data_IF_127571449619
#
_entry.id   IF_127571449619
#
_cell.length_a   1.000
_cell.length_b   1.000
_cell.length_c   1.000
_cell.angle_alpha   90.00
_cell.angle_beta   90.00
_cell.angle_gamma   90.00
#
_symmetry.space_group_name_H-M   'P 1'
#
loop_
_entity.id
_entity.type
_entity.pdbx_description
1 polymer ?
#
# COMPACT_ATOMS: atom_id res chain seq x y z
N UNK A 1 11.91 16.49 -10.71
CA UNK A 1 13.30 16.25 -10.19
C UNK A 1 13.36 16.79 -8.84
N UNK A 2 13.33 15.80 -7.97
CA UNK A 2 13.27 15.71 -6.47
C UNK A 2 14.28 16.78 -5.72
N UNK A 3 13.55 17.79 -4.97
CA UNK A 3 14.26 18.75 -3.99
C UNK A 3 14.82 17.75 -2.75
N UNK A 4 15.90 18.78 -2.96
CA UNK A 4 17.15 17.79 -1.16
C UNK A 4 16.03 17.92 -0.13
N UNK A 5 15.08 18.35 0.14
CA UNK A 5 13.71 18.91 0.68
C UNK A 5 12.95 17.84 0.97
N UNK A 6 12.35 17.75 -0.42
CA UNK A 6 11.39 16.64 -0.85
C UNK A 6 11.96 14.71 -0.36
N UNK A 7 13.48 14.79 -0.87
CA UNK A 7 14.17 13.90 -0.27
C UNK A 7 14.44 13.54 0.89
N UNK A 8 14.46 14.41 1.81
CA UNK A 8 14.34 14.38 3.15
C UNK A 8 12.83 14.03 3.95
N UNK A 9 12.34 15.06 3.19
CA UNK A 9 10.46 14.33 3.55
C UNK A 9 10.33 13.04 3.73
N UNK A 10 10.38 12.85 2.76
CA UNK A 10 10.03 10.98 1.91
C UNK A 10 11.00 10.24 2.50
N UNK A 11 12.28 10.29 3.63
CA UNK A 11 12.90 9.63 4.37
C UNK A 11 12.22 9.86 6.12
N UNK A 12 11.44 11.16 6.35
CA UNK A 12 11.14 11.42 7.22
C UNK A 12 9.67 10.32 7.45
N UNK A 13 9.13 10.44 6.28
CA UNK A 13 7.71 9.86 6.75
C UNK A 13 8.11 7.99 6.64
N UNK A 14 8.97 7.45 5.67
CA UNK A 14 9.12 6.41 5.47
C UNK A 14 9.85 5.71 6.66
N UNK A 15 10.73 6.80 7.75
CA UNK A 15 10.98 6.29 9.11
C UNK A 15 9.91 6.06 9.82
N UNK A 16 9.10 7.20 9.58
CA UNK A 16 7.65 7.30 10.91
C UNK A 16 7.24 6.14 10.37
N UNK A 17 6.60 5.52 9.85
CA UNK A 17 5.76 4.58 9.70
C UNK A 17 6.72 3.10 9.69
N UNK A 18 7.47 2.98 9.22
CA UNK A 18 8.52 2.31 9.23
C UNK A 18 8.61 1.55 10.92
N UNK A 19 8.89 2.54 11.86
CA UNK A 19 8.74 2.29 13.18
C UNK A 19 7.61 2.42 14.28
N UNK A 20 6.31 2.57 13.56
CA UNK A 20 5.04 2.33 14.35
C UNK A 20 4.95 0.55 14.52
N UNK A 21 4.86 0.81 16.13
CA UNK A 21 4.75 -0.67 17.18
C UNK A 21 3.17 -0.87 16.56
N UNK A 22 3.04 -2.23 16.22
CA UNK A 22 1.93 -2.80 16.45
C UNK A 22 1.39 -3.37 17.92
N UNK A 23 0.50 -2.32 18.50
CA UNK A 23 -0.05 -3.02 20.22
C UNK A 23 -1.21 -4.47 19.67
N UNK A 24 -0.23 -5.41 20.27
CA UNK A 24 -1.00 -6.80 20.27
C UNK A 24 -0.46 -7.45 20.93
N UNK A 25 -1.22 -8.59 22.20
CA UNK A 25 -0.44 -9.70 22.68
C UNK A 25 -0.03 -10.74 22.36
N UNK A 26 0.76 -11.42 22.73
CA UNK A 26 1.46 -12.61 22.06
C UNK A 26 2.10 -12.68 20.80
N UNK A 27 2.03 -11.86 19.95
CA UNK A 27 2.60 -12.01 18.55
C UNK A 27 3.55 -11.02 17.60
N UNK A 28 4.29 -10.51 17.23
CA UNK A 28 4.89 -9.63 16.48
C UNK A 28 4.29 -9.53 15.04
N UNK A 29 3.09 -8.61 15.30
CA UNK A 29 2.28 -8.89 13.50
C UNK A 29 3.82 -7.59 13.06
N UNK A 30 4.43 -7.94 11.75
CA UNK A 30 5.75 -6.93 11.46
C UNK A 30 4.52 -5.98 11.33
N UNK A 31 5.51 -4.71 11.05
CA UNK A 31 4.39 -3.24 10.70
C UNK A 31 4.30 -3.56 9.33
N UNK A 32 3.25 -3.23 8.65
CA UNK A 32 3.00 -3.64 6.95
C UNK A 32 3.77 -2.26 5.69
N UNK A 33 4.58 -2.02 7.03
CA UNK A 33 5.08 -0.96 5.97
C UNK A 33 7.24 -1.24 5.58
N UNK A 34 7.43 -0.86 4.93
CA UNK A 34 9.24 -1.01 4.39
C UNK A 34 9.90 -0.45 5.70
N UNK A 35 10.95 -0.77 5.91
CA UNK A 35 11.76 -0.41 6.77
C UNK A 35 13.09 0.20 6.60
N UNK A 36 13.37 1.67 7.11
CA UNK A 36 14.71 2.00 6.44
C UNK A 36 15.87 1.38 7.16
N UNK A 37 16.51 0.52 6.53
CA UNK A 37 17.66 -0.66 7.39
C UNK A 37 18.96 0.82 7.33
N UNK A 38 19.43 1.55 6.29
CA UNK A 38 20.17 2.75 6.72
C UNK A 38 19.81 3.63 5.33
N UNK A 39 20.62 4.56 5.69
CA UNK A 39 20.29 5.85 4.58
C UNK A 39 21.90 6.58 4.64
N UNK A 40 22.18 7.09 3.58
CA UNK A 40 23.91 7.49 3.33
C UNK A 40 23.21 8.81 2.25
N UNK A 41 24.34 9.83 2.28
CA UNK A 41 24.32 11.35 0.93
C UNK A 41 25.78 10.70 0.68
N UNK A 42 26.06 10.15 -0.49
CA UNK A 42 27.03 9.94 -1.08
C UNK A 42 27.00 11.24 -2.42
N UNK A 43 28.35 10.97 -2.90
CA UNK A 43 28.76 12.42 -4.28
C UNK A 43 30.06 11.39 -4.78
N UNK A 44 29.75 11.71 -6.70
CA UNK A 44 30.67 10.90 -7.21
C UNK A 44 29.71 10.94 -8.38
N UNK A 45 30.36 9.89 -9.21
CA UNK A 45 29.57 9.66 -10.44
C UNK A 45 28.91 8.02 -9.83
N UNK A 46 28.21 7.51 -10.91
CA UNK A 46 27.44 6.59 -10.68
C UNK A 46 28.59 5.27 -10.87
N UNK A 47 28.61 4.76 -9.63
CA UNK A 47 29.19 3.07 -9.31
C UNK A 47 28.91 2.49 -10.66
N UNK A 48 30.17 1.61 -11.46
CA UNK A 48 30.54 0.76 -12.27
C UNK A 48 29.40 -0.55 -12.61
N UNK A 49 29.48 -0.93 -11.62
CA UNK A 49 28.17 -2.06 -11.05
C UNK A 49 26.63 -1.38 -11.25
N UNK A 50 26.11 -0.59 -10.67
CA UNK A 50 25.48 0.00 -10.71
C UNK A 50 24.34 0.27 -12.41
N UNK A 51 25.83 0.73 -13.24
CA UNK A 51 25.41 1.13 -14.54
C UNK A 51 25.19 -0.09 -15.28
N UNK A 52 26.42 -1.22 -15.03
CA UNK A 52 26.21 -2.69 -16.00
C UNK A 52 24.89 -3.12 -16.04
N UNK A 53 24.25 -2.93 -14.36
CA UNK A 53 23.36 -3.49 -13.61
C UNK A 53 21.86 -2.73 -14.78
N UNK A 54 22.14 -1.39 -14.66
CA UNK A 54 21.23 -0.42 -15.37
C UNK A 54 20.92 -0.97 -16.86
N UNK A 55 22.10 -1.14 -17.65
CA UNK A 55 22.26 -1.38 -18.64
C UNK A 55 21.86 -2.75 -18.76
N UNK A 56 21.52 -4.09 -18.48
CA UNK A 56 21.65 -5.35 -18.19
C UNK A 56 19.85 -5.11 -18.65
N UNK A 57 18.95 -4.18 -17.39
CA UNK A 57 17.92 -3.92 -17.09
C UNK A 57 16.90 -2.96 -18.42
N UNK A 58 17.59 -2.01 -19.11
CA UNK A 58 17.39 -1.75 -20.53
C UNK A 58 17.10 -2.33 -21.71
N UNK A 59 18.63 -3.23 -21.53
CA UNK A 59 18.22 -3.93 -22.74
C UNK A 59 16.94 -5.03 -22.51
N UNK A 60 16.79 -5.57 -21.41
CA UNK A 60 15.61 -6.68 -21.23
C UNK A 60 14.35 -6.16 -20.95
N UNK A 61 14.05 -4.97 -21.10
CA UNK A 61 12.78 -4.14 -21.08
C UNK A 61 12.35 -3.99 -22.27
N UNK A 62 11.32 -4.45 -23.53
CA UNK A 62 10.72 -4.44 -24.48
C UNK A 62 10.76 -2.83 -25.17
N UNK A 63 11.02 -1.96 -24.35
CA UNK A 63 10.82 -0.42 -24.74
C UNK A 63 12.27 0.17 -24.51
N UNK A 64 13.06 -0.56 -23.80
CA UNK A 64 13.86 0.24 -22.65
C UNK A 64 13.50 0.54 -21.89
N UNK A 65 14.34 1.46 -20.50
CA UNK A 65 13.96 1.99 -19.48
C UNK A 65 13.66 3.76 -19.75
N UNK A 66 12.33 3.88 -19.45
CA UNK A 66 11.65 4.99 -19.64
C UNK A 66 12.88 6.54 -18.92
N UNK A 67 13.52 5.67 -18.31
CA UNK A 67 14.57 6.62 -17.29
C UNK A 67 15.83 6.90 -18.38
N UNK A 68 16.66 7.73 -18.01
CA UNK A 68 18.13 8.53 -19.09
C UNK A 68 19.03 7.47 -17.99
N UNK A 69 19.93 7.12 -18.51
CA UNK A 69 20.97 6.78 -18.31
C UNK A 69 21.49 7.32 -17.83
N UNK A 70 22.01 6.27 -16.10
CA UNK A 70 22.58 7.13 -15.06
C UNK A 70 23.92 7.27 -15.40
N UNK A 71 25.11 7.14 -16.52
CA UNK A 71 26.40 7.65 -16.23
C UNK A 71 26.53 9.06 -16.90
N UNK A 72 25.21 10.29 -17.35
CA UNK A 72 25.31 11.32 -17.35
C UNK A 72 25.84 12.13 -15.88
N UNK A 73 25.92 11.70 -15.22
CA UNK A 73 26.33 12.33 -14.21
C UNK A 73 27.59 12.58 -13.66
N UNK A 74 28.38 13.89 -12.83
CA UNK A 74 29.49 13.94 -13.20
C UNK A 74 29.68 13.90 -11.62
N UNK A 75 31.63 13.96 -11.50
CA UNK A 75 32.15 13.66 -9.92
C UNK A 75 31.44 14.40 -8.60
N UNK A 76 30.56 15.66 -9.25
CA UNK A 76 29.70 16.44 -8.13
C UNK A 76 28.50 16.57 -7.77
N UNK A 77 28.06 15.10 -8.23
CA UNK A 77 26.30 14.87 -8.60
C UNK A 77 26.56 14.42 -7.06
N UNK A 78 25.23 14.43 -5.82
CA UNK A 78 24.84 14.53 -4.56
C UNK A 78 23.65 13.18 -4.51
N UNK A 79 23.81 11.84 -3.90
CA UNK A 79 22.48 11.19 -4.23
C UNK A 79 22.19 10.77 -2.44
N UNK A 80 20.75 10.33 -2.45
CA UNK A 80 20.26 10.51 -1.31
C UNK A 80 20.32 8.54 -1.20
N UNK A 81 21.12 7.52 -0.62
CA UNK A 81 21.12 6.02 -0.93
C UNK A 81 20.21 6.02 0.35
N UNK A 82 18.95 5.19 0.51
CA UNK A 82 17.72 4.85 1.19
C UNK A 82 18.09 3.56 0.89
N UNK A 83 18.44 2.35 2.29
CA UNK A 83 18.74 1.01 1.96
C UNK A 83 17.46 0.59 2.91
N UNK A 84 16.48 0.02 2.14
CA UNK A 84 15.31 -0.58 2.34
C UNK A 84 15.42 -2.00 2.83
N UNK A 85 14.08 -2.84 3.66
CA UNK A 85 14.22 -4.02 3.64
C UNK A 85 13.44 -4.67 2.52
N UNK A 86 13.57 -5.98 2.05
CA UNK A 86 13.63 -6.23 0.87
C UNK A 86 11.56 -6.79 1.04
N UNK A 87 10.83 -6.42 0.70
CA UNK A 87 9.06 -6.56 0.47
C UNK A 87 8.88 -7.38 -0.58
N UNK A 88 9.73 -7.87 -1.51
CA UNK A 88 9.25 -8.83 -2.66
C UNK A 88 8.66 -7.95 -3.75
N UNK A 89 7.84 -8.50 -4.50
CA UNK A 89 7.50 -8.45 -5.97
C UNK A 89 6.22 -7.29 -5.91
N UNK A 90 5.85 -5.80 -6.62
CA UNK A 90 4.86 -5.36 -6.64
C UNK A 90 3.42 -5.90 -7.04
N UNK A 91 2.75 -5.51 -6.23
CA UNK A 91 1.29 -6.39 -6.33
C UNK A 91 0.95 -6.35 -7.83
N UNK A 92 1.13 -5.37 -8.57
CA UNK A 92 0.72 -5.39 -10.04
C UNK A 92 1.45 -7.06 -11.14
N UNK A 93 2.85 -7.03 -10.67
CA UNK A 93 3.41 -7.99 -10.97
C UNK A 93 3.19 -9.22 -10.46
N UNK A 94 2.56 -9.56 -9.29
CA UNK A 94 3.02 -10.37 -8.31
C UNK A 94 1.63 -11.40 -8.53
N UNK A 95 2.07 -12.81 -8.55
CA UNK A 95 0.65 -13.61 -8.86
C UNK A 95 0.08 -13.97 -7.79
N UNK A 96 -0.86 -13.43 -7.61
CA UNK A 96 -2.32 -14.10 -7.00
C UNK A 96 -2.50 -15.27 -7.16
N UNK A 97 -2.66 -16.22 -6.51
CA UNK A 97 -3.37 -17.66 -7.09
C UNK A 97 -4.51 -17.99 -6.43
N UNK A 98 -4.92 -17.43 -5.09
CA UNK A 98 -6.02 -18.15 -4.60
C UNK A 98 -6.99 -16.44 -3.98
N UNK A 99 -8.46 -16.38 -3.88
CA UNK A 99 -8.65 -15.41 -3.16
C UNK A 99 -8.42 -15.47 -1.68
N UNK A 100 -8.19 -16.08 -1.11
CA UNK A 100 -7.60 -16.06 0.55
C UNK A 100 -6.31 -15.53 0.18
N UNK A 101 -5.40 -15.51 -0.79
CA UNK A 101 -4.10 -14.38 -0.36
C UNK A 101 -4.56 -13.27 -1.14
N UNK A 102 -5.76 -12.70 -1.84
CA UNK A 102 -6.04 -11.78 -2.68
C UNK A 102 -6.60 -10.56 -1.54
N UNK A 103 -7.33 -11.53 -0.44
CA UNK A 103 -7.82 -10.96 1.02
C UNK A 103 -6.88 -10.49 1.79
N UNK A 104 -5.76 -11.85 1.96
CA UNK A 104 -5.13 -11.19 2.74
C UNK A 104 -3.90 -10.31 2.83
N UNK A 105 -4.10 -9.93 1.44
CA UNK A 105 -3.22 -8.71 1.18
C UNK A 105 -4.02 -7.23 1.19
N UNK A 106 -5.82 -7.29 0.80
CA UNK A 106 -5.86 -6.45 0.98
C UNK A 106 -6.04 -5.99 2.74
N UNK A 107 -6.16 -7.44 3.57
CA UNK A 107 -6.71 -7.06 5.10
C UNK A 107 -5.90 -6.74 5.82
N UNK A 108 -4.50 -6.88 5.23
CA UNK A 108 -3.03 -6.45 5.60
C UNK A 108 -3.07 -5.19 5.58
N UNK A 109 -2.83 -4.70 4.65
CA UNK A 109 -2.82 -3.20 3.84
C UNK A 109 -3.94 -2.38 5.04
N UNK A 110 -4.86 -2.60 4.87
CA UNK A 110 -5.79 -2.08 5.70
C UNK A 110 -5.46 -2.06 7.19
N UNK A 111 -5.23 -3.23 7.88
CA UNK A 111 -4.60 -3.22 9.21
C UNK A 111 -3.61 -2.16 9.26
N UNK A 112 -2.50 -2.46 8.57
CA UNK A 112 -1.28 -1.65 8.91
C UNK A 112 -1.75 0.35 8.71
N UNK A 113 -2.82 0.47 7.39
CA UNK A 113 -3.08 1.81 7.33
C UNK A 113 -3.69 2.43 8.83
N UNK A 114 -4.81 1.31 9.14
CA UNK A 114 -5.78 1.55 10.19
C UNK A 114 -5.44 1.89 11.50
N UNK A 115 -3.61 1.30 11.80
CA UNK A 115 -3.53 1.40 12.53
C UNK A 115 -1.94 3.03 12.68
N UNK A 116 -1.50 2.98 11.30
CA UNK A 116 -0.85 4.22 11.15
C UNK A 116 -1.87 5.74 11.37
N UNK A 117 -2.85 5.57 10.68
CA UNK A 117 -4.42 6.65 10.88
C UNK A 117 -4.64 7.07 11.91
N UNK A 118 -4.50 6.10 12.99
CA UNK A 118 -4.45 6.01 14.97
C UNK A 118 -3.46 6.20 15.45
N UNK A 119 -2.29 5.99 14.79
CA UNK A 119 -1.33 6.31 16.00
C UNK A 119 -0.32 7.87 15.06
N UNK A 120 -0.76 8.08 14.12
CA UNK A 120 0.30 9.16 13.34
C UNK A 120 -0.78 10.10 12.27
N UNK A 121 -2.02 9.88 12.36
CA UNK A 121 -2.64 10.06 11.54
C UNK A 121 -2.22 10.29 9.94
N UNK A 122 -1.72 9.12 9.53
CA UNK A 122 -1.36 9.26 8.56
C UNK A 122 -1.88 8.37 6.98
N UNK A 123 -1.62 9.24 6.03
CA UNK A 123 -2.23 9.07 4.49
C UNK A 123 -1.09 9.05 3.24
N UNK A 124 -1.33 7.64 2.82
CA UNK A 124 -0.95 6.95 2.07
C UNK A 124 -0.70 8.46 0.87
N UNK A 125 -1.81 8.52 -0.06
CA UNK A 125 -1.95 9.22 -1.15
C UNK A 125 -1.62 9.06 -2.36
N UNK A 126 -0.52 7.69 -2.57
CA UNK A 126 -0.23 7.35 -3.40
C UNK A 126 -0.32 5.60 -3.94
N UNK A 127 -1.07 5.18 -2.79
CA UNK A 127 -1.71 3.75 -3.10
C UNK A 127 -1.59 2.98 -4.12
N UNK A 128 -1.30 3.16 -5.05
CA UNK A 128 -1.45 2.62 -6.48
C UNK A 128 -0.47 0.47 -6.34
N UNK A 129 -1.28 -0.18 -6.98
CA UNK A 129 -0.69 -1.74 -6.71
C UNK A 129 0.12 -1.67 -6.87
N UNK A 130 1.61 -0.91 -7.42
CA UNK A 130 3.16 -0.79 -7.44
C UNK A 130 3.56 -0.43 -5.96
N UNK A 131 2.85 0.37 -5.21
CA UNK A 131 3.09 0.36 -3.72
C UNK A 131 2.62 -0.77 -2.81
N UNK A 132 2.41 -1.40 -3.33
CA UNK A 132 2.00 -2.86 -2.66
C UNK A 132 2.93 -3.47 -2.64
N UNK A 133 4.29 -4.19 -2.27
CA UNK A 133 5.13 -4.93 -2.12
C UNK A 133 4.18 -6.17 -1.54
N UNK A 134 4.48 -7.94 -2.13
CA UNK A 134 4.15 -8.61 -1.84
C UNK A 134 5.32 -10.28 -1.88
N UNK A 135 5.41 -10.63 -0.35
CA UNK A 135 6.65 -11.67 -0.71
C UNK A 135 5.57 -12.93 0.02
N UNK A 136 6.03 -14.68 -0.88
CA UNK A 136 5.64 -15.68 -0.33
C UNK A 136 6.38 -15.55 1.58
N UNK A 137 5.34 -16.44 1.94
CA UNK A 137 5.85 -16.62 3.58
C UNK A 137 5.58 -17.96 3.66
N UNK A 138 5.94 -18.52 4.86
CA UNK A 138 5.35 -20.02 5.23
C UNK A 138 4.08 -19.98 5.99
N UNK A 139 3.25 -20.98 4.83
CA UNK A 139 2.09 -20.88 5.49
C UNK A 139 1.76 -21.93 6.59
N UNK A 140 0.75 -21.48 7.56
CA UNK A 140 0.09 -22.35 8.66
C UNK A 140 -1.05 -22.33 8.89
N UNK A 141 -1.39 -23.97 8.02
CA UNK A 141 -3.27 -23.85 8.04
C UNK A 141 -3.58 -23.15 9.27
N UNK A 142 -4.66 -23.18 9.32
CA UNK A 142 -5.82 -22.08 9.89
C UNK A 142 -7.69 -22.89 9.99
N UNK A 143 -7.90 -23.34 10.95
CA UNK A 143 -8.67 -23.48 11.30
C UNK A 143 -10.31 -22.85 11.09
N UNK A 144 -10.30 -21.51 11.25
CA UNK A 144 -11.40 -20.33 11.52
C UNK A 144 -10.83 -19.56 9.98
N UNK A 145 -11.92 -19.02 9.50
CA UNK A 145 -11.91 -18.03 8.12
C UNK A 145 -12.50 -16.80 9.29
N UNK A 146 -11.63 -15.62 9.39
CA UNK A 146 -12.49 -14.40 10.15
C UNK A 146 -10.97 -13.48 9.33
N UNK A 147 -11.54 -12.32 9.08
CA UNK A 147 -10.64 -11.15 8.98
C UNK A 147 -9.34 -10.69 9.94
N UNK A 148 -8.95 -10.94 10.68
CA UNK A 148 -8.52 -11.47 12.07
C UNK A 148 -6.73 -12.51 11.47
N UNK A 149 -7.76 -13.41 10.47
CA UNK A 149 -7.11 -14.36 10.08
C UNK A 149 -6.36 -14.28 8.92
N UNK A 150 -7.37 -13.63 8.12
CA UNK A 150 -6.58 -12.96 6.95
C UNK A 150 -5.39 -11.52 6.90
N UNK A 151 -5.86 -10.96 8.30
CA UNK A 151 -4.83 -9.93 8.63
C UNK A 151 -3.41 -10.68 9.01
N UNK A 152 -3.08 -12.05 8.88
CA UNK A 152 -1.89 -12.36 9.40
C UNK A 152 -0.71 -12.95 8.43
N UNK A 153 0.13 -12.45 7.71
CA UNK A 153 1.04 -13.10 6.79
C UNK A 153 0.93 -14.78 6.99
N UNK A 154 1.39 -15.53 7.82
CA UNK A 154 1.27 -16.94 8.44
C UNK A 154 0.13 -17.42 7.82
N UNK A 155 -1.05 -17.13 8.29
CA UNK A 155 -1.83 -17.78 8.22
C UNK A 155 -2.56 -17.87 6.37
N UNK A 156 -1.33 -17.22 5.65
CA UNK A 156 -2.16 -16.90 4.05
C UNK A 156 -1.03 -17.22 3.53
N UNK A 157 0.24 -17.34 3.92
CA UNK A 157 1.30 -17.87 3.40
C UNK A 157 1.84 -16.37 2.09
N UNK A 158 1.22 -15.44 2.24
CA UNK A 158 1.78 -14.09 1.57
C UNK A 158 1.60 -12.78 2.84
N UNK A 159 3.02 -12.04 2.66
CA UNK A 159 2.78 -10.65 3.14
C UNK A 159 2.95 -9.45 2.45
N UNK A 160 2.19 -9.07 2.67
CA UNK A 160 2.25 -7.50 1.82
C UNK A 160 2.99 -6.20 2.72
N UNK A 161 3.38 -5.66 1.99
CA UNK A 161 4.91 -4.58 2.54
C UNK A 161 4.33 -3.26 1.70
N UNK A 162 3.95 -2.10 2.56
CA UNK A 162 3.43 -0.46 1.79
C UNK A 162 4.65 0.06 1.51
N UNK A 163 5.45 0.75 0.59
CA UNK A 163 6.09 1.29 -0.02
C UNK A 163 5.44 2.82 -0.40
N UNK A 164 6.48 3.62 -1.10
CA UNK A 164 6.12 4.68 -1.75
C UNK A 164 5.77 5.80 -1.41
N UNK A 165 6.44 6.74 -0.66
CA UNK A 165 5.62 7.70 0.51
C UNK A 165 5.78 9.01 0.29
N UNK A 166 6.35 9.29 -1.06
CA UNK A 166 6.63 10.47 -1.50
C UNK A 166 5.16 11.47 -1.78
N UNK A 167 4.26 10.94 -1.84
CA UNK A 167 3.12 12.13 -1.56
C UNK A 167 2.06 11.95 -0.48
N UNK A 168 2.83 11.53 0.64
CA UNK A 168 2.04 10.85 1.86
C UNK A 168 2.29 12.07 2.78
N UNK A 169 1.33 12.17 3.94
CA UNK A 169 1.39 12.77 4.76
C UNK A 169 1.19 12.44 6.39
N UNK A 170 1.82 13.23 7.59
CA UNK A 170 1.84 11.86 8.34
C UNK A 170 2.15 13.00 9.86
N UNK A 171 1.46 12.58 10.87
CA UNK A 171 1.91 13.33 12.22
C UNK A 171 3.15 12.80 12.61
N UNK A 172 4.22 13.46 13.08
CA UNK A 172 5.71 12.85 14.00
C UNK A 172 5.27 13.68 15.18
N UNK A 173 4.43 14.59 15.59
CA UNK A 173 4.67 14.98 16.96
C UNK A 173 3.96 16.36 16.85
N UNK A 174 4.05 16.76 18.50
CA UNK A 174 3.10 17.91 18.36
C UNK A 174 3.54 18.84 17.35
N UNK A 175 2.06 19.32 16.60
CA UNK A 175 2.38 20.33 15.16
C UNK A 175 3.36 20.44 14.10
N UNK A 176 3.46 18.98 14.26
CA UNK A 176 4.77 18.30 13.04
C UNK A 176 4.29 17.61 12.39
N UNK A 177 3.23 18.45 11.16
CA UNK A 177 3.20 17.70 9.95
C UNK A 177 4.14 17.75 8.85
N UNK A 178 4.56 16.27 8.35
CA UNK A 178 5.15 16.36 7.56
C UNK A 178 4.16 15.70 6.10
N UNK A 179 4.27 16.35 5.14
CA UNK A 179 3.39 16.20 4.26
C UNK A 179 3.79 16.54 2.53
N UNK A 180 3.66 16.16 1.83
CA UNK A 180 3.81 16.86 0.07
C UNK A 180 2.60 17.91 -0.21
N UNK A 181 2.85 19.16 -0.69
CA UNK A 181 2.09 19.59 -1.26
C UNK A 181 1.91 19.38 -2.66
N UNK A 182 0.71 19.15 -3.44
CA UNK A 182 0.43 18.81 -4.05
C UNK A 182 -0.56 19.43 -5.36
N UNK A 183 1.07 20.62 -5.76
CA UNK A 183 0.71 21.47 -6.58
C UNK A 183 0.57 20.98 -7.97
N UNK A 184 0.94 20.15 -8.13
CA UNK A 184 1.08 19.46 -9.92
C UNK A 184 -0.05 19.35 -10.63
N UNK A 185 -0.06 20.07 -11.24
CA UNK A 185 -1.47 20.33 -12.12
C UNK A 185 -1.74 18.39 -12.94
N UNK A 186 -0.01 18.55 -13.67
CA UNK A 186 -0.19 17.04 -14.25
C UNK A 186 -0.42 15.73 -13.17
N UNK A 187 -0.77 15.68 -11.88
CA UNK A 187 -0.87 14.52 -11.42
C UNK A 187 -2.93 14.38 -11.42
N UNK A 188 -3.89 15.41 -11.50
CA UNK A 188 -4.65 15.44 -11.91
C UNK A 188 -5.29 15.58 -13.23
N UNK A 189 -4.59 15.62 -14.06
CA UNK A 189 -4.66 15.46 -15.51
C UNK A 189 -5.11 14.35 -16.10
N UNK A 190 -4.63 13.30 -15.50
CA UNK A 190 -4.23 11.90 -15.90
C UNK A 190 -5.28 11.39 -16.29
N UNK A 191 -5.96 10.37 -17.33
CA UNK A 191 -7.01 9.23 -17.42
C UNK A 191 -6.66 7.93 -18.28
N UNK A 192 -7.55 6.99 -18.07
CA UNK A 192 -7.30 5.74 -18.54
C UNK A 192 -7.09 4.50 -18.12
N UNK A 193 -7.13 4.81 -15.82
CA UNK A 193 -6.97 3.96 -15.08
C UNK A 193 -7.40 5.07 -13.89
N UNK A 194 -7.93 4.15 -12.86
CA UNK A 194 -9.14 4.43 -12.03
C UNK A 194 -8.32 5.11 -11.34
N UNK A 195 -6.58 4.91 -10.90
CA UNK A 195 -5.65 6.08 -10.26
C UNK A 195 -6.07 7.60 -10.65
N UNK A 196 -6.29 7.85 -12.23
CA UNK A 196 -5.97 8.89 -11.81
C UNK A 196 -6.93 9.74 -11.69
N UNK A 197 -8.49 8.67 -11.08
CA UNK A 197 -9.56 9.44 -10.46
C UNK A 197 -9.79 9.61 -9.01
N UNK A 198 -8.49 8.56 -8.56
CA UNK A 198 -8.39 8.77 -6.88
C UNK A 198 -7.39 10.36 -6.62
N UNK A 199 -6.65 10.65 -7.93
CA UNK A 199 -6.28 11.68 -7.34
C UNK A 199 -7.00 13.04 -7.47
N UNK A 200 -8.20 13.08 -8.25
CA UNK A 200 -9.12 13.94 -8.10
C UNK A 200 -10.03 14.18 -7.19
N UNK A 201 -10.44 13.05 -6.70
CA UNK A 201 -11.46 12.62 -5.37
C UNK A 201 -10.61 13.09 -4.40
N UNK A 202 -9.27 12.76 -3.91
CA UNK A 202 -8.55 13.20 -3.17
C UNK A 202 -8.21 15.31 -3.20
N UNK A 203 -8.57 15.17 -4.04
CA UNK A 203 -8.31 16.84 -4.23
C UNK A 203 -10.13 17.73 -3.66
N UNK A 204 -11.01 17.13 -4.37
CA UNK A 204 -12.67 17.61 -3.94
C UNK A 204 -12.31 17.60 -3.12
N UNK A 205 -12.04 16.12 -1.85
CA UNK A 205 -12.19 15.91 -0.38
C UNK A 205 -11.74 16.59 0.40
N UNK A 206 -9.96 16.84 -0.26
CA UNK A 206 -9.21 17.93 0.80
C UNK A 206 -9.42 19.25 1.02
N UNK A 207 -10.29 19.59 -0.64
CA UNK A 207 -10.15 21.01 -0.73
C UNK A 207 -8.66 21.63 -1.34
N UNK A 208 -8.16 20.82 -1.97
CA UNK A 208 -6.52 20.81 -1.83
C UNK A 208 -5.84 21.42 -0.58
N UNK A 209 -6.39 20.88 0.87
CA UNK A 209 -5.84 21.14 1.73
C UNK A 209 -5.25 19.93 2.33
N UNK A 210 -3.47 20.12 1.98
CA UNK A 210 -2.91 18.69 1.99
C UNK A 210 -1.84 18.62 3.13
N UNK A 211 -2.35 19.55 3.82
CA UNK A 211 -1.72 19.83 5.66
C UNK A 211 -2.92 18.85 6.44
N UNK A 212 -3.75 19.07 6.25
CA UNK A 212 -4.68 18.89 7.24
C UNK A 212 -5.09 16.98 7.25
N UNK A 213 -5.43 16.27 8.04
CA UNK A 213 -5.99 14.66 8.09
C UNK A 213 -6.60 14.52 7.58
N UNK A 214 -6.81 13.76 6.75
CA UNK A 214 -8.22 13.25 5.45
C UNK A 214 -8.44 12.26 5.27
N UNK A 215 -8.73 10.86 6.21
CA UNK A 215 -8.28 9.82 6.30
C UNK A 215 -9.00 8.96 4.99
N UNK A 216 -9.81 9.74 4.20
CA UNK A 216 -10.76 9.24 3.37
C UNK A 216 -9.84 9.38 1.80
N UNK A 217 -8.68 9.77 2.06
CA UNK A 217 -7.31 9.50 1.05
C UNK A 217 -7.08 7.85 0.75
N UNK A 218 -6.94 7.54 2.15
CA UNK A 218 -6.70 5.84 2.18
C UNK A 218 -7.78 5.46 1.87
N UNK A 219 -9.08 5.79 2.66
CA UNK A 219 -10.63 5.04 1.73
C UNK A 219 -10.30 4.79 0.35
N UNK A 220 -9.98 5.87 -0.76
CA UNK A 220 -10.20 6.10 -2.07
C UNK A 220 -9.03 4.89 -2.50
N UNK A 221 -8.03 4.95 -1.82
CA UNK A 221 -7.04 4.06 -2.47
C UNK A 221 -7.32 2.66 -1.95
N UNK A 222 -7.82 2.70 -1.23
CA UNK A 222 -8.54 1.18 -0.70
C UNK A 222 -9.89 0.79 -1.57
N UNK A 223 -10.16 1.55 -1.75
CA UNK A 223 -11.15 1.05 -3.06
C UNK A 223 -10.69 0.72 -4.65
N UNK A 224 -9.49 1.56 -4.74
CA UNK A 224 -8.65 1.37 -6.15
C UNK A 224 -8.14 -0.08 -5.81
N UNK A 225 -7.56 -0.46 -4.57
CA UNK A 225 -6.88 -1.41 -4.27
C UNK A 225 -7.87 -3.10 -4.35
N UNK A 226 -9.05 -2.86 -4.05
CA UNK A 226 -10.15 -4.02 -4.14
C UNK A 226 -10.13 -4.46 -5.33
N UNK A 227 -10.41 -3.14 -6.13
CA UNK A 227 -10.72 -3.10 -7.58
C UNK A 227 -10.17 -4.15 -8.20
N UNK A 228 -8.85 -3.88 -8.18
CA UNK A 228 -7.49 -4.35 -8.61
C UNK A 228 -7.82 -5.94 -8.56
N UNK A 229 -7.75 -6.06 -7.00
CA UNK A 229 -7.69 -7.38 -6.63
C UNK A 229 -8.60 -8.46 -7.21
N UNK A 230 -10.09 -7.63 -7.24
CA UNK A 230 -10.90 -8.28 -7.74
C UNK A 230 -11.25 -8.59 -8.99
N UNK A 231 -11.01 -7.75 -10.16
CA UNK A 231 -10.93 -7.81 -11.58
C UNK A 231 -9.56 -7.87 -12.44
N UNK A 232 -8.49 -7.33 -11.80
CA UNK A 232 -7.46 -7.55 -12.59
C UNK A 232 -6.13 -8.54 -12.74
N UNK A 233 -6.30 -9.64 -11.62
CA UNK A 233 -5.68 -10.77 -10.55
C UNK A 233 -6.08 -11.84 -11.68
N UNK A 234 -7.14 -11.87 -12.46
CA UNK A 234 -7.24 -13.23 -13.32
C UNK A 234 -7.63 -14.26 -12.72
N UNK A 235 -8.45 -13.79 -10.88
CA UNK A 235 -9.26 -15.05 -10.30
C UNK A 235 -10.51 -15.45 -10.78
N UNK A 236 -11.02 -16.82 -10.79
CA UNK A 236 -12.22 -16.91 -11.15
C UNK A 236 -13.20 -16.75 -10.02
N UNK A 237 -14.34 -16.47 -10.06
CA UNK A 237 -15.55 -16.19 -8.99
C UNK A 237 -15.85 -17.73 -8.52
N UNK A 238 -15.74 -17.64 -6.85
CA UNK A 238 -16.07 -18.97 -6.12
C UNK A 238 -17.38 -19.47 -6.80
N UNK A 239 -17.56 -20.71 -6.74
CA UNK A 239 -18.71 -21.33 -8.08
C UNK A 239 -19.67 -21.76 -6.48
N UNK A 240 -20.87 -21.69 -5.72
CA UNK A 240 -21.67 -21.84 -4.61
C UNK A 240 -21.86 -23.48 -5.33
N UNK A 241 -20.84 -24.17 -5.04
CA UNK A 241 -20.96 -26.02 -4.96
C UNK A 241 -20.72 -26.38 -3.31
N UNK A 242 -21.54 -27.62 -3.29
CA UNK A 242 -21.41 -27.73 -1.71
C UNK A 242 -20.32 -28.45 -1.32
N UNK A 243 -19.93 -28.30 -0.05
CA UNK A 243 -19.42 -29.13 1.20
C UNK A 243 -17.90 -29.54 1.09
N UNK A 244 -17.28 -28.97 0.64
CA UNK A 244 -15.59 -28.74 1.01
C UNK A 244 -15.17 -27.17 1.63
N UNK A 245 -14.13 -27.69 3.00
CA UNK A 245 -13.79 -26.66 3.69
C UNK A 245 -12.76 -25.50 2.73
N UNK A 246 -12.12 -25.66 2.15
CA UNK A 246 -11.28 -24.92 1.26
C UNK A 246 -12.38 -24.17 0.17
N UNK A 247 -13.44 -24.71 -0.06
CA UNK A 247 -14.49 -23.94 -0.77
C UNK A 247 -15.10 -22.76 0.12
N UNK A 248 -15.06 -22.76 1.33
CA UNK A 248 -15.60 -21.73 2.52
C UNK A 248 -14.86 -21.20 2.46
N UNK A 249 -13.17 -21.58 2.72
CA UNK A 249 -12.29 -20.44 2.78
C UNK A 249 -12.23 -19.29 1.72
N UNK A 250 -12.14 -19.88 0.36
CA UNK A 250 -12.34 -19.14 -0.71
C UNK A 250 -13.49 -18.07 -1.24
N UNK A 251 -14.46 -18.37 -0.40
CA UNK A 251 -15.69 -18.05 -0.82
C UNK A 251 -15.82 -16.69 0.45
N UNK A 252 -15.56 -17.30 1.78
CA UNK A 252 -15.13 -15.92 2.78
C UNK A 252 -14.59 -14.71 2.14
N UNK A 253 -13.32 -15.15 1.99
CA UNK A 253 -12.47 -14.17 1.55
C UNK A 253 -12.58 -13.50 -0.09
N UNK A 254 -13.68 -14.28 -1.32
CA UNK A 254 -14.11 -13.39 -2.10
C UNK A 254 -14.72 -12.59 -1.38
N UNK A 255 -15.82 -13.19 -0.77
CA UNK A 255 -17.14 -11.99 0.35
C UNK A 255 -16.64 -11.11 0.27
N UNK A 256 -15.12 -10.93 2.03
CA UNK A 256 -15.04 -9.95 2.11
C UNK A 256 -14.49 -9.30 1.44
N UNK A 257 -14.34 -9.11 0.18
CA UNK A 257 -13.44 -8.34 -0.68
C UNK A 257 -14.58 -7.22 -1.55
N UNK A 258 -15.78 -8.37 -1.65
CA UNK A 258 -17.22 -7.69 -2.02
C UNK A 258 -17.65 -6.64 -1.54
N UNK A 259 -17.92 -7.41 -0.22
CA UNK A 259 -17.89 -6.49 1.13
C UNK A 259 -17.26 -5.32 1.20
N UNK A 260 -15.98 -4.66 0.91
CA UNK A 260 -15.21 -4.15 1.33
C UNK A 260 -15.18 -2.98 0.27
N UNK A 261 -15.84 -3.69 -1.23
CA UNK A 261 -16.09 -2.75 -2.19
C UNK A 261 -16.76 -1.98 -1.95
N UNK A 262 -18.26 -2.66 -1.55
CA UNK A 262 -19.86 -1.78 -0.94
C UNK A 262 -19.25 -0.87 -0.12
N UNK A 263 -18.99 -0.91 1.03
CA UNK A 263 -18.51 -0.24 1.94
C UNK A 263 -17.76 1.17 1.62
N UNK A 264 -16.28 1.22 0.95
CA UNK A 264 -15.81 1.66 0.34
C UNK A 264 -16.22 2.39 -1.26
N UNK A 265 -17.66 2.34 -1.37
CA UNK A 265 -18.17 2.98 -2.86
C UNK A 265 -18.90 3.71 -2.52
N UNK A 266 -19.21 4.30 -0.81
CA UNK A 266 -20.45 5.68 -0.37
C UNK A 266 -19.18 6.44 -0.47
N UNK A 267 -19.84 7.25 -0.90
CA UNK A 267 -18.34 8.80 -1.11
C UNK A 267 -19.33 9.99 -0.44
N UNK A 268 -20.20 9.73 -0.26
CA UNK A 268 -21.48 10.93 0.28
C UNK A 268 -21.20 11.37 1.68
N UNK A 269 -21.00 12.32 2.12
CA UNK A 269 -21.36 12.32 3.67
C UNK A 269 -22.49 12.07 4.67
N UNK A 270 -23.82 11.19 3.72
CA UNK A 270 -25.15 10.80 4.11
C UNK A 270 -25.08 9.57 3.78
N UNK A 271 -24.04 9.16 3.44
CA UNK A 271 -24.24 7.39 3.07
C UNK A 271 -23.51 6.79 3.83
N UNK A 272 -23.67 5.51 4.70
CA UNK A 272 -23.49 4.78 5.58
C UNK A 272 -22.06 3.79 5.29
N UNK A 273 -21.47 4.46 4.31
CA UNK A 273 -19.90 3.86 3.81
C UNK A 273 -18.91 3.98 5.04
N UNK A 274 -17.68 3.70 4.70
CA UNK A 274 -16.36 3.53 5.56
C UNK A 274 -15.16 4.89 4.83
N UNK A 275 -15.14 5.29 5.47
CA UNK A 275 -14.21 6.86 5.04
C UNK A 275 -12.85 6.78 5.73
N UNK A 276 -12.28 5.74 6.59
CA UNK A 276 -11.10 5.51 6.60
C UNK A 276 -10.65 4.34 6.75
N UNK A 277 -9.28 4.04 6.58
CA UNK A 277 -8.83 2.71 7.08
C UNK A 277 -9.31 2.33 8.58
N UNK A 278 -9.34 2.46 9.19
CA UNK A 278 -9.91 2.33 10.79
C UNK A 278 -11.29 2.29 11.07
N UNK A 279 -12.55 2.94 9.91
CA UNK A 279 -13.69 2.29 10.09
C UNK A 279 -13.92 1.27 9.50
N UNK A 280 -13.37 0.89 8.45
CA UNK A 280 -13.42 -0.18 7.61
C UNK A 280 -12.76 -1.56 8.00
N UNK A 281 -11.77 -1.55 8.74
CA UNK A 281 -11.79 -2.83 9.73
C UNK A 281 -12.32 -3.17 10.77
N UNK A 282 -12.56 -1.91 11.54
CA UNK A 282 -13.31 -2.12 12.73
C UNK A 282 -15.46 -2.58 12.14
N UNK A 283 -15.37 -2.27 11.13
CA UNK A 283 -16.76 -2.50 10.46
C UNK A 283 -16.87 -4.13 9.99
N UNK A 284 -15.63 -4.72 9.35
CA UNK A 284 -15.09 -5.80 8.75
C UNK A 284 -15.24 -6.92 10.50
N UNK A 285 -14.51 -6.38 11.27
CA UNK A 285 -14.18 -7.34 12.62
C UNK A 285 -15.59 -7.46 13.17
N UNK A 286 -16.17 -6.21 13.81
CA UNK A 286 -17.35 -6.58 14.52
C UNK A 286 -18.25 -7.06 13.82
N UNK A 287 -18.39 -7.53 12.16
CA UNK A 287 -19.60 -8.45 11.58
C UNK A 287 -19.29 -9.66 11.96
N UNK A 288 -18.07 -10.02 11.71
CA UNK A 288 -17.24 -11.40 12.27
C UNK A 288 -17.66 -11.99 13.44
N UNK A 289 -17.48 -11.07 14.78
CA UNK A 289 -18.12 -11.38 15.74
C UNK A 289 -19.97 -11.73 16.00
N UNK A 290 -20.33 -11.38 14.97
CA UNK A 290 -21.71 -11.21 15.47
C UNK A 290 -22.29 -12.66 14.54
N UNK A 291 -21.70 -13.02 13.76
CA UNK A 291 -22.20 -14.38 13.31
C UNK A 291 -21.96 -16.00 14.05
N UNK A 292 -21.52 -15.66 15.50
CA UNK A 292 -21.40 -16.62 16.02
C UNK A 292 -22.81 -17.62 17.47
#
# INVERSE_FOLDING_TARGET
MTTPDGALREVRVTKAVGDIDCEGDDRPTENGFVKILNCHVTKGVYAERLVRSWNDFDAAVENGSENRTPERFEEEQKYLVVVLSDGGTDLEHFGVSSWEQAASILWQVVTSLATAEEQKQFEHRDLHWGNVLVRSTPHTAQDQHSIATLSQPSATGVEAIIIDFTLSRINVGPKQNVYEQLSDEQLFGGTGDMQFDVYRQMRDATQSDWEGFYPITNALWLRYLVDKLLHAKGLKEPVVSGRRKAHAAESFAYNSLRDAQQQLASVKPDDCGCTSAKELLHWAVSRNSSSK
#
